data_IF_389698414086
#
_entry.id   IF_389698414086
#
_cell.length_a   1.000
_cell.length_b   1.000
_cell.length_c   1.000
_cell.angle_alpha   90.00
_cell.angle_beta   90.00
_cell.angle_gamma   90.00
#
_symmetry.space_group_name_H-M   'P 1'
#
loop_
_entity.id
_entity.type
_entity.pdbx_description
1 polymer ?
#
# COMPACT_ATOMS: atom_id res chain seq x y z
N UNK A 1 -12.68 0.93 16.61
CA UNK A 1 -12.07 2.23 16.37
C UNK A 1 -12.65 3.01 15.02
N UNK A 2 -12.59 3.81 15.29
CA UNK A 2 -13.36 4.84 13.62
C UNK A 2 -12.32 4.70 12.55
N UNK A 3 -12.48 4.67 11.55
CA UNK A 3 -12.01 4.18 10.22
C UNK A 3 -11.27 5.68 9.85
N UNK A 4 -11.35 6.45 10.35
CA UNK A 4 -10.19 7.90 10.17
C UNK A 4 -8.84 7.43 10.71
N UNK A 5 -9.22 6.96 11.68
CA UNK A 5 -8.29 6.47 13.02
C UNK A 5 -7.22 5.58 12.16
N UNK A 6 -7.98 4.37 11.75
CA UNK A 6 -7.14 3.35 11.20
C UNK A 6 -6.67 3.88 9.69
N UNK A 7 -7.21 4.78 9.13
CA UNK A 7 -6.47 5.34 7.64
C UNK A 7 -5.23 5.94 7.75
N UNK A 8 -5.27 6.91 8.89
CA UNK A 8 -4.13 7.05 9.46
C UNK A 8 -3.08 6.61 9.50
N UNK A 9 -3.37 5.47 10.25
CA UNK A 9 -2.23 4.95 10.83
C UNK A 9 -1.65 3.77 9.56
N UNK A 10 -2.58 3.57 8.45
CA UNK A 10 -2.55 3.05 7.26
C UNK A 10 -1.76 4.46 6.21
N UNK A 11 -1.76 5.52 6.32
CA UNK A 11 -1.24 6.34 5.66
C UNK A 11 0.24 6.67 6.11
N UNK A 12 0.11 7.10 7.25
CA UNK A 12 1.22 7.29 7.83
C UNK A 12 2.11 6.49 8.79
N UNK A 13 1.78 4.99 8.82
CA UNK A 13 2.53 4.33 9.33
C UNK A 13 3.85 3.98 8.56
N UNK A 14 4.77 3.76 9.47
CA UNK A 14 6.26 3.21 8.99
C UNK A 14 6.53 1.47 9.29
N UNK A 15 5.37 0.81 9.49
CA UNK A 15 5.54 -0.54 9.90
C UNK A 15 4.57 -1.33 9.29
N UNK A 16 4.70 -2.22 8.91
CA UNK A 16 3.92 -3.42 7.98
C UNK A 16 2.67 -3.85 9.05
N UNK A 17 2.62 -3.41 10.01
CA UNK A 17 1.36 -4.19 11.06
C UNK A 17 0.48 -2.83 11.08
N UNK A 18 1.04 -1.91 10.96
CA UNK A 18 0.46 -0.48 10.23
C UNK A 18 -0.60 -0.69 9.32
N UNK A 19 0.23 -0.98 8.01
CA UNK A 19 -0.34 -0.49 6.89
C UNK A 19 -0.78 -2.10 6.55
N UNK A 20 -1.28 -3.16 7.35
CA UNK A 20 -1.89 -4.33 7.10
C UNK A 20 -2.76 -4.04 8.45
N UNK A 21 -3.35 -3.17 8.97
CA UNK A 21 -3.87 -3.47 10.14
C UNK A 21 -5.56 -3.66 9.37
N UNK A 22 -5.82 -4.80 10.39
CA UNK A 22 -7.54 -5.20 10.18
C UNK A 22 -8.50 -4.14 10.13
N UNK A 23 -9.20 -4.77 8.99
CA UNK A 23 -10.11 -3.58 8.67
C UNK A 23 -12.15 -4.07 8.83
N UNK A 24 -11.58 -5.18 9.48
CA UNK A 24 -13.00 -5.95 9.66
C UNK A 24 -13.92 -5.16 10.84
N UNK A 25 -13.22 -4.38 11.44
CA UNK A 25 -14.31 -4.09 12.45
C UNK A 25 -14.02 -2.87 12.24
N UNK A 26 -14.95 -1.98 12.06
CA UNK A 26 -14.86 -0.11 12.29
C UNK A 26 -16.20 0.53 12.18
N UNK A 27 -16.00 1.91 12.78
CA UNK A 27 -16.70 2.43 12.68
C UNK A 27 -16.68 4.05 12.12
N UNK A 28 -17.78 4.33 11.19
CA UNK A 28 -17.55 5.49 10.03
C UNK A 28 -18.55 6.68 10.84
N UNK A 29 -18.68 6.93 12.07
CA UNK A 29 -19.73 8.07 12.64
C UNK A 29 -18.17 9.41 13.16
N UNK A 30 -17.05 9.45 12.85
CA UNK A 30 -17.14 10.26 13.23
C UNK A 30 -15.43 10.46 12.41
N UNK A 31 -15.81 10.94 10.85
CA UNK A 31 -14.69 11.14 10.08
C UNK A 31 -13.64 12.29 9.96
N UNK A 32 -14.29 13.45 10.74
CA UNK A 32 -12.99 14.26 10.93
C UNK A 32 -13.44 15.29 9.57
N UNK A 33 -12.42 16.39 9.54
CA UNK A 33 -12.20 17.36 9.06
C UNK A 33 -11.25 16.76 7.89
N UNK A 34 -11.81 17.55 6.93
CA UNK A 34 -10.48 17.38 5.41
C UNK A 34 -8.95 17.42 5.14
N UNK A 35 -8.21 16.06 5.04
CA UNK A 35 -7.12 16.24 5.61
C UNK A 35 -6.58 17.30 4.07
N UNK A 36 -5.33 17.73 4.34
CA UNK A 36 -4.16 18.39 3.45
C UNK A 36 -3.72 17.07 2.74
N UNK A 37 -3.61 16.76 1.60
CA UNK A 37 -2.64 15.92 1.11
C UNK A 37 -0.88 15.97 1.48
N UNK A 38 -0.72 14.85 2.19
CA UNK A 38 0.50 15.06 2.48
C UNK A 38 1.73 14.49 0.88
N UNK A 39 2.25 15.68 1.90
CA UNK A 39 3.93 15.49 0.62
C UNK A 39 4.32 13.84 0.43
N UNK A 40 4.16 13.21 1.42
CA UNK A 40 4.49 11.80 1.01
C UNK A 40 3.73 11.59 1.97
N UNK A 41 3.99 9.57 2.26
CA UNK A 41 3.56 8.65 3.17
C UNK A 41 4.78 8.30 4.17
N UNK A 42 3.83 7.55 5.08
CA UNK A 42 4.83 7.10 5.97
C UNK A 42 4.94 5.23 5.28
N UNK A 43 6.30 4.55 5.44
CA UNK A 43 6.31 3.46 4.89
C UNK A 43 7.44 3.08 5.87
N UNK A 44 7.23 1.26 5.69
CA UNK A 44 8.72 0.31 5.79
C UNK A 44 9.83 0.95 5.38
N UNK A 45 10.80 0.47 5.82
CA UNK A 45 12.04 0.38 5.84
C UNK A 45 12.60 0.18 4.35
N UNK A 46 13.33 0.89 3.31
CA UNK A 46 13.29 0.35 1.93
C UNK A 46 12.56 0.64 1.30
N UNK A 47 11.16 0.97 1.09
CA UNK A 47 10.63 1.37 0.63
C UNK A 47 9.55 2.82 0.47
N UNK A 48 10.53 3.66 1.06
CA UNK A 48 10.06 4.98 1.27
C UNK A 48 10.13 6.18 0.06
N UNK A 49 9.38 7.10 -0.26
CA UNK A 49 9.59 7.06 -2.01
C UNK A 49 10.77 8.07 -2.47
N UNK A 50 11.22 8.77 -0.95
CA UNK A 50 12.64 9.04 -1.61
C UNK A 50 14.03 7.87 -1.54
N UNK A 51 13.97 6.80 -0.79
CA UNK A 51 14.98 6.13 -0.43
C UNK A 51 15.30 5.83 -1.50
N UNK A 52 14.88 6.21 -3.22
CA UNK A 52 15.55 5.17 -4.37
C UNK A 52 15.55 6.87 -5.44
N UNK A 53 15.66 7.59 -4.57
CA UNK A 53 15.60 9.24 -5.68
C UNK A 53 17.16 9.51 -6.29
N UNK A 54 17.17 9.58 -7.38
CA UNK A 54 18.18 9.72 -8.42
C UNK A 54 19.05 8.06 -8.68
N UNK A 55 18.08 7.09 -8.50
CA UNK A 55 18.90 5.53 -8.71
C UNK A 55 18.43 5.26 -10.30
N UNK A 56 18.65 4.28 -10.52
CA UNK A 56 18.49 3.87 -11.53
C UNK A 56 16.97 3.24 -11.87
N UNK A 57 15.80 3.51 -12.62
CA UNK A 57 14.62 2.94 -12.46
C UNK A 57 14.90 1.41 -12.66
N UNK A 58 14.26 0.73 -12.22
CA UNK A 58 14.26 -0.91 -12.58
C UNK A 58 13.46 -0.69 -13.97
N UNK A 59 14.17 -1.76 -14.81
CA UNK A 59 13.67 -1.65 -16.42
C UNK A 59 12.77 -3.30 -16.13
N UNK A 60 11.96 -3.54 -16.90
CA UNK A 60 11.49 -4.92 -16.97
C UNK A 60 12.07 -5.16 -18.73
N UNK A 61 12.12 -6.43 -18.09
CA UNK A 61 12.87 -6.85 -19.27
C UNK A 61 11.57 -8.11 -20.16
N UNK A 62 11.77 -8.56 -21.74
CA UNK A 62 10.90 -9.22 -22.09
C UNK A 62 10.53 -9.95 -21.53
N UNK A 63 8.77 -10.23 -21.42
CA UNK A 63 7.92 -11.50 -20.68
C UNK A 63 8.90 -13.21 -21.12
N UNK A 64 9.07 -12.92 -22.06
CA UNK A 64 9.74 -14.42 -22.84
C UNK A 64 11.59 -14.45 -22.04
N UNK A 65 11.83 -13.66 -20.77
CA UNK A 65 13.14 -13.64 -20.07
C UNK A 65 12.62 -13.95 -18.91
N UNK A 66 11.60 -14.34 -18.27
CA UNK A 66 10.58 -14.51 -16.65
C UNK A 66 11.27 -16.14 -16.53
N UNK A 67 12.82 -16.71 -16.70
CA UNK A 67 12.88 -17.76 -16.59
C UNK A 67 13.53 -17.97 -15.25
N UNK A 68 13.97 -16.90 -14.33
CA UNK A 68 15.02 -16.88 -13.32
C UNK A 68 13.77 -16.50 -11.73
N UNK A 69 13.65 -16.80 -10.73
CA UNK A 69 13.16 -16.66 -10.00
C UNK A 69 13.01 -15.55 -9.47
N UNK A 70 14.42 -14.83 -9.48
CA UNK A 70 15.13 -13.59 -9.55
C UNK A 70 14.16 -12.63 -10.40
N UNK A 71 14.39 -12.98 -11.82
CA UNK A 71 13.47 -11.56 -12.73
C UNK A 71 11.98 -11.59 -12.50
N UNK A 72 11.18 -12.84 -11.98
CA UNK A 72 9.97 -13.26 -11.26
C UNK A 72 10.01 -12.36 -10.43
N UNK A 73 11.11 -12.05 -9.10
CA UNK A 73 10.57 -11.94 -8.01
C UNK A 73 10.75 -10.33 -8.12
N UNK A 74 11.48 -9.58 -9.50
CA UNK A 74 11.82 -7.91 -9.48
C UNK A 74 10.21 -7.45 -9.96
N UNK A 75 9.80 -8.25 -10.75
CA UNK A 75 8.33 -7.75 -11.59
C UNK A 75 7.49 -8.24 -10.52
N UNK A 76 6.84 -9.30 -9.28
CA UNK A 76 6.30 -9.05 -7.86
C UNK A 76 6.84 -7.44 -7.24
N UNK A 77 7.70 -7.55 -6.89
CA UNK A 77 8.33 -6.24 -6.19
C UNK A 77 8.00 -5.44 -6.51
N UNK A 78 7.71 -5.26 -8.04
CA UNK A 78 7.09 -3.87 -9.02
C UNK A 78 5.61 -3.48 -8.35
N UNK A 79 4.84 -4.94 -8.78
CA UNK A 79 3.17 -4.64 -8.74
C UNK A 79 2.86 -4.56 -7.31
N UNK A 80 4.05 -5.30 -6.33
CA UNK A 80 3.28 -5.32 -5.04
C UNK A 80 3.70 -3.46 -4.10
N UNK A 81 4.76 -2.93 -4.58
CA UNK A 81 4.42 -1.45 -4.95
C UNK A 81 3.51 -0.26 -5.21
N UNK A 82 3.27 -0.93 -6.45
CA UNK A 82 1.69 -0.43 -7.30
C UNK A 82 0.70 -0.50 -6.35
N UNK A 83 0.72 -1.87 -5.47
CA UNK A 83 -0.39 -2.12 -4.60
C UNK A 83 -0.57 -1.37 -3.54
N UNK A 84 0.81 -1.30 -2.82
CA UNK A 84 0.60 -0.65 -1.22
C UNK A 84 0.30 1.12 -2.14
N UNK A 85 0.81 1.81 -2.93
CA UNK A 85 0.35 2.77 -3.30
C UNK A 85 -0.97 2.84 -3.37
N UNK A 86 -1.70 1.59 -3.86
CA UNK A 86 -3.19 2.04 -4.30
C UNK A 86 -3.58 1.98 -3.07
N UNK A 87 -2.96 1.15 -1.62
CA UNK A 87 -3.49 0.77 -0.64
C UNK A 87 -3.85 2.26 0.31
N UNK A 88 -2.38 3.24 -0.18
CA UNK A 88 -2.18 4.25 0.78
C UNK A 88 -2.80 5.44 0.11
N UNK A 89 -3.17 5.47 -1.37
CA UNK A 89 -4.61 6.35 -1.43
C UNK A 89 -5.85 5.93 -1.19
N UNK A 90 -6.28 5.06 -1.03
CA UNK A 90 -7.23 4.61 -0.29
C UNK A 90 -7.53 5.07 0.75
N UNK A 91 -6.43 4.94 1.72
CA UNK A 91 -6.77 5.52 2.76
C UNK A 91 -6.30 7.07 2.81
N UNK A 92 -6.03 7.64 2.16
CA UNK A 92 -6.07 9.24 1.58
C UNK A 92 -7.53 9.60 1.38
N UNK A 93 -8.36 9.00 0.66
CA UNK A 93 -9.31 9.25 -0.06
C UNK A 93 -10.25 9.32 1.01
N UNK A 94 -10.57 8.45 1.93
CA UNK A 94 -11.06 8.44 3.03
C UNK A 94 -10.80 9.42 4.50
N UNK A 95 -9.63 9.77 4.21
CA UNK A 95 -9.09 11.08 5.04
C UNK A 95 -9.38 12.06 4.57
N UNK A 96 -9.40 12.99 3.09
CA UNK A 96 -9.27 13.88 2.46
C UNK A 96 -11.15 14.05 1.94
N UNK A 97 -11.90 13.04 1.95
CA UNK A 97 -13.24 12.94 1.71
C UNK A 97 -14.46 12.73 2.99
N UNK A 98 -14.63 13.16 4.00
CA UNK A 98 -15.04 12.68 5.31
C UNK A 98 -16.21 13.07 5.15
N UNK A 99 -16.86 13.92 3.62
CA UNK A 99 -18.20 14.50 3.61
C UNK A 99 -18.62 13.33 2.44
N UNK A 100 -18.19 12.74 1.95
CA UNK A 100 -18.53 11.19 0.94
C UNK A 100 -19.92 10.46 1.37
N UNK A 101 -20.63 10.43 0.51
CA UNK A 101 -21.60 9.18 1.10
C UNK A 101 -21.08 7.90 1.79
N UNK A 102 -21.85 7.64 2.67
CA UNK A 102 -21.54 6.64 3.58
C UNK A 102 -21.49 5.22 2.58
N UNK A 103 -22.59 4.46 1.67
CA UNK A 103 -21.96 4.21 0.43
C UNK A 103 -20.82 3.88 -0.22
N UNK A 104 -20.12 5.32 -0.42
CA UNK A 104 -19.32 4.92 -1.55
C UNK A 104 -18.07 4.87 -0.11
N UNK A 105 -17.86 5.22 0.82
CA UNK A 105 -16.84 5.18 1.73
C UNK A 105 -16.50 3.91 1.87
N UNK A 106 -18.34 2.97 2.30
CA UNK A 106 -17.59 1.57 2.56
C UNK A 106 -17.03 1.03 1.48
N UNK A 107 -17.71 1.16 0.36
CA UNK A 107 -16.64 0.99 -0.88
C UNK A 107 -15.51 0.91 -1.17
N UNK A 108 -14.82 2.54 -0.55
CA UNK A 108 -13.22 2.62 -0.40
C UNK A 108 -12.82 1.89 0.90
N UNK A 109 -13.36 1.81 2.06
CA UNK A 109 -13.05 0.75 2.67
C UNK A 109 -12.81 -0.56 2.20
N UNK A 110 -13.88 -0.99 1.71
CA UNK A 110 -13.91 -2.88 0.86
C UNK A 110 -12.66 -3.12 0.05
N UNK A 111 -12.29 -1.66 -0.94
CA UNK A 111 -10.99 -1.72 -2.17
C UNK A 111 -10.09 -1.84 -1.04
N UNK A 112 -9.70 -0.88 0.01
CA UNK A 112 -8.66 -1.12 0.90
C UNK A 112 -8.42 -2.34 1.33
N UNK A 113 -9.33 -3.07 1.95
CA UNK A 113 -9.11 -4.37 2.28
C UNK A 113 -8.83 -5.05 0.90
N UNK A 114 -9.06 -5.18 0.36
CA UNK A 114 -8.51 -6.05 -1.12
C UNK A 114 -7.08 -5.87 -1.45
N UNK A 115 -7.00 -4.73 -1.34
CA UNK A 115 -5.30 -3.61 -1.92
C UNK A 115 -4.40 -4.73 -0.24
N UNK A 116 -5.01 -4.47 0.50
CA UNK A 116 -4.20 -5.02 1.71
C UNK A 116 -3.69 -6.82 1.61
N UNK A 117 -4.40 -7.28 0.82
CA UNK A 117 -4.94 -8.78 0.83
C UNK A 117 -3.65 -9.42 -0.45
N UNK A 118 -3.94 -7.95 -1.88
CA UNK A 118 -2.69 -8.09 -2.81
C UNK A 118 -1.35 -8.36 -1.97
N UNK A 119 -1.33 -7.28 -1.06
CA UNK A 119 0.02 -6.83 -0.90
C UNK A 119 0.36 -7.97 0.21
N UNK A 120 -0.33 -8.76 0.65
CA UNK A 120 0.16 -10.02 1.24
C UNK A 120 0.03 -11.14 0.60
N UNK A 121 -0.33 -11.21 -0.47
CA UNK A 121 -0.01 -12.48 -1.19
C UNK A 121 1.14 -12.31 -1.97
N UNK A 122 1.50 -10.74 -2.65
CA UNK A 122 2.70 -10.42 -3.31
C UNK A 122 3.89 -10.38 -2.61
N UNK A 123 3.86 -9.91 -1.01
CA UNK A 123 4.94 -10.37 0.06
C UNK A 123 5.20 -11.79 0.11
N UNK A 124 4.23 -12.23 0.41
CA UNK A 124 4.20 -13.95 0.46
C UNK A 124 4.74 -14.93 -0.34
N UNK A 125 4.53 -14.88 -1.47
CA UNK A 125 5.36 -15.17 -2.99
C UNK A 125 6.50 -14.55 -3.31
N UNK A 126 6.77 -13.44 -2.70
CA UNK A 126 8.25 -12.96 -3.18
C UNK A 126 9.48 -13.39 -1.83
N UNK A 127 8.31 -13.81 -0.79
CA UNK A 127 9.47 -14.33 0.37
C UNK A 127 9.92 -15.87 0.06
N UNK A 128 8.93 -16.36 -0.09
CA UNK A 128 9.21 -17.94 -0.77
C UNK A 128 10.18 -18.08 -2.53
N UNK A 129 10.38 -17.05 -2.71
CA UNK A 129 11.90 -16.79 -3.76
C UNK A 129 12.72 -16.37 -3.27
N UNK A 130 12.83 -15.77 -2.16
CA UNK A 130 14.07 -15.06 -1.97
C UNK A 130 14.40 -14.23 -1.85
N UNK A 131 13.48 -13.23 -2.50
CA UNK A 131 13.10 -11.43 -2.05
C UNK A 131 12.23 -10.98 -1.42
N UNK A 132 13.08 -9.83 -0.89
CA UNK A 132 12.78 -9.13 0.59
C UNK A 132 11.96 -7.86 -0.33
N UNK A 133 10.28 -7.59 0.19
CA UNK A 133 10.05 -6.07 -0.24
C UNK A 133 10.70 -4.87 0.26
N UNK A 134 11.20 -3.80 -0.93
CA UNK A 134 11.82 -3.06 0.04
C UNK A 134 13.81 -3.04 -0.81
N UNK A 135 14.42 -4.26 -1.11
CA UNK A 135 15.07 -4.36 -1.35
C UNK A 135 15.89 -3.80 -2.67
N UNK A 136 14.35 -3.68 -3.86
CA UNK A 136 14.22 -3.17 -4.99
C UNK A 136 13.68 -1.88 -4.88
N UNK A 137 14.42 -0.88 -5.78
CA UNK A 137 13.81 0.14 -6.05
C UNK A 137 12.47 0.67 -6.83
#
# INVERSE_FOLDING_TARGET
MQIRELAERILFGDRWEEKLVALDRYEDSAPGTAFVVPERPGRPVGLGLDEWHGREKMRFRDVGKLHSERERGLVLHFFANHELLALELMALALLKFPDAPQKFRRGVVQTLKDEQEHVRMYRRRMEEIGVEFGQIP
#
